data_IF_710738234240
#
_entry.id   IF_710738234240
#
_cell.length_a   1.000
_cell.length_b   1.000
_cell.length_c   1.000
_cell.angle_alpha   90.00
_cell.angle_beta   90.00
_cell.angle_gamma   90.00
#
_symmetry.space_group_name_H-M   'P 1'
#
loop_
_entity.id
_entity.type
_entity.pdbx_description
1 polymer ?
#
# COMPACT_ATOMS: atom_id res chain seq x y z
N UNK A 1 -14.03 3.59 16.62
CA UNK A 1 -13.70 2.14 15.55
C UNK A 1 -14.21 2.64 13.94
N UNK A 2 -13.14 3.03 13.40
CA UNK A 2 -13.74 3.51 11.98
C UNK A 2 -13.43 2.38 10.38
N UNK A 3 -14.53 2.15 10.37
CA UNK A 3 -14.39 1.22 9.87
C UNK A 3 -13.81 1.63 8.36
N UNK A 4 -13.83 2.34 7.61
CA UNK A 4 -13.15 2.72 6.18
C UNK A 4 -11.79 2.32 6.33
N UNK A 5 -11.14 2.43 7.68
CA UNK A 5 -9.56 2.56 7.98
C UNK A 5 -9.29 0.55 7.92
N UNK A 6 -10.81 0.45 8.13
CA UNK A 6 -10.31 -1.30 8.64
C UNK A 6 -10.62 -2.12 6.85
N UNK A 7 -11.20 -1.64 6.89
CA UNK A 7 -11.58 -1.78 5.02
C UNK A 7 -10.28 -1.68 4.14
N UNK A 8 -9.77 -0.55 4.26
CA UNK A 8 -9.18 -0.21 3.48
C UNK A 8 -7.40 -0.67 3.76
N UNK A 9 -7.58 -1.03 4.64
CA UNK A 9 -5.80 -1.66 5.13
C UNK A 9 -6.06 -3.57 5.17
N UNK A 10 -7.53 -4.04 5.04
CA UNK A 10 -7.59 -5.08 4.72
C UNK A 10 -7.47 -5.62 3.37
N UNK A 11 -7.92 -5.06 2.50
CA UNK A 11 -8.08 -4.75 1.09
C UNK A 11 -6.73 -4.76 0.86
N UNK A 12 -5.86 -3.91 1.47
CA UNK A 12 -4.38 -3.30 0.82
C UNK A 12 -3.83 -4.76 1.16
N UNK A 13 -3.72 -5.36 2.41
CA UNK A 13 -2.64 -6.38 2.85
C UNK A 13 -3.02 -7.28 1.63
N UNK A 14 -4.67 -7.80 1.63
CA UNK A 14 -4.72 -9.05 0.27
C UNK A 14 -4.32 -8.79 -0.76
N UNK A 15 -4.53 -7.45 -1.27
CA UNK A 15 -4.28 -7.23 -2.61
C UNK A 15 -2.53 -7.61 -2.60
N UNK A 16 -2.37 -6.79 -1.97
CA UNK A 16 -0.41 -6.79 -1.63
C UNK A 16 -0.24 -8.07 -2.12
N UNK A 17 -0.31 -8.96 -0.85
CA UNK A 17 -0.06 -10.51 -0.94
C UNK A 17 -0.74 -11.47 -2.37
N UNK A 18 -1.60 -11.12 -2.72
CA UNK A 18 -1.94 -11.79 -4.37
C UNK A 18 -1.15 -11.09 -5.39
N UNK A 19 -0.62 -9.73 -5.51
CA UNK A 19 -0.42 -9.35 -6.22
C UNK A 19 -1.69 -8.91 -7.15
N UNK A 20 -2.78 -8.49 -6.69
CA UNK A 20 -4.01 -7.80 -7.11
C UNK A 20 -3.71 -6.18 -7.42
N UNK A 21 -3.96 -5.77 -8.51
CA UNK A 21 -4.02 -4.24 -8.65
C UNK A 21 -5.35 -3.52 -7.53
N UNK A 22 -4.98 -2.50 -6.53
CA UNK A 22 -5.71 -2.43 -6.43
C UNK A 22 -5.90 -0.74 -6.16
N UNK A 23 -7.20 -0.21 -6.39
CA UNK A 23 -7.66 1.79 -6.44
C UNK A 23 -8.44 2.01 -5.83
N UNK A 24 -8.29 2.70 -4.47
CA UNK A 24 -8.83 3.05 -3.32
C UNK A 24 -9.20 4.68 -3.85
N UNK A 25 -10.68 4.92 -4.42
CA UNK A 25 -11.20 6.03 -4.46
C UNK A 25 -11.97 6.77 -3.14
N UNK A 26 -12.13 7.83 -2.89
CA UNK A 26 -12.79 8.64 -2.07
C UNK A 26 -12.52 9.83 -1.81
N UNK A 27 -13.61 10.43 -0.87
CA UNK A 27 -13.18 11.98 -0.56
C UNK A 27 -11.98 12.13 0.76
N UNK A 28 -11.27 13.18 0.78
CA UNK A 28 -10.27 13.70 1.43
C UNK A 28 -10.38 13.34 3.08
N UNK A 29 -9.89 12.98 3.52
CA UNK A 29 -10.49 12.46 4.81
C UNK A 29 -10.40 10.55 5.27
N UNK A 30 -10.96 9.99 4.13
CA UNK A 30 -11.33 8.84 4.76
C UNK A 30 -10.28 7.73 4.98
N UNK A 31 -9.22 8.24 4.94
CA UNK A 31 -8.19 7.36 6.09
C UNK A 31 -7.54 6.66 4.90
N UNK A 32 -7.68 6.98 3.91
CA UNK A 32 -6.25 6.20 3.01
C UNK A 32 -5.07 6.04 2.92
N UNK A 33 -4.87 7.54 2.97
CA UNK A 33 -2.99 7.80 3.43
C UNK A 33 -2.74 7.09 4.51
N UNK A 34 -3.56 7.12 5.70
CA UNK A 34 -2.48 6.52 6.87
C UNK A 34 -3.11 4.99 6.78
N UNK A 35 -4.12 4.55 6.21
CA UNK A 35 -4.03 2.91 5.84
C UNK A 35 -2.84 2.39 4.89
N UNK A 36 -2.65 3.49 3.93
CA UNK A 36 -0.71 3.38 3.47
C UNK A 36 0.03 2.63 4.16
N UNK A 37 0.27 3.75 5.02
CA UNK A 37 1.09 3.75 6.40
C UNK A 37 1.40 2.68 7.39
N UNK A 38 -0.13 2.32 7.57
CA UNK A 38 -0.13 0.92 8.46
C UNK A 38 0.08 0.20 8.33
N UNK A 39 -0.01 0.04 6.77
CA UNK A 39 0.51 -1.70 5.78
C UNK A 39 1.41 -1.37 6.14
N UNK A 40 2.63 -0.44 5.87
CA UNK A 40 3.97 -0.47 5.35
C UNK A 40 4.43 -0.66 6.48
N UNK A 41 4.21 -0.26 7.43
CA UNK A 41 4.50 -0.41 8.76
C UNK A 41 4.58 -1.96 9.36
N UNK A 42 3.30 -2.18 9.10
CA UNK A 42 2.84 -4.17 9.72
C UNK A 42 3.41 -5.07 8.79
N UNK A 43 3.76 -4.96 7.37
CA UNK A 43 4.05 -6.28 6.19
C UNK A 43 5.78 -5.72 6.30
N UNK A 44 6.27 -6.10 7.48
CA UNK A 44 7.72 -6.12 7.58
C UNK A 44 8.51 -7.40 7.03
N UNK A 45 7.67 -8.72 7.10
CA UNK A 45 8.08 -10.16 7.29
C UNK A 45 8.16 -10.36 8.56
N UNK A 46 9.66 -11.11 8.89
CA UNK A 46 10.07 -11.57 9.84
C UNK A 46 10.03 -10.63 11.29
N UNK A 47 10.47 -9.27 10.76
CA UNK A 47 10.77 -8.03 11.80
C UNK A 47 9.17 -7.30 11.88
N UNK A 48 7.81 -8.32 11.62
CA UNK A 48 6.30 -7.80 11.63
C UNK A 48 6.43 -7.38 13.77
N UNK A 49 5.83 -6.75 14.08
CA UNK A 49 5.40 -6.66 15.61
C UNK A 49 4.30 -8.12 15.86
N UNK A 50 3.46 -8.19 14.89
CA UNK A 50 2.44 -9.37 14.70
C UNK A 50 2.72 -11.00 14.18
N UNK A 51 2.53 -12.01 15.09
CA UNK A 51 2.74 -13.28 14.41
C UNK A 51 1.98 -13.78 13.23
N UNK A 52 0.99 -12.43 12.50
CA UNK A 52 0.20 -12.57 11.54
C UNK A 52 1.01 -12.34 10.46
N UNK A 53 1.37 -10.70 10.40
CA UNK A 53 2.21 -10.30 9.68
C UNK A 53 3.55 -10.97 9.33
N UNK A 54 4.24 -11.80 10.75
CA UNK A 54 5.31 -12.41 10.20
C UNK A 54 5.38 -13.54 9.40
N UNK A 55 4.49 -14.14 8.70
CA UNK A 55 3.77 -15.35 7.79
C UNK A 55 3.07 -14.95 6.65
N UNK A 56 3.27 -13.16 6.66
CA UNK A 56 3.15 -12.48 5.25
C UNK A 56 4.25 -12.01 4.57
N UNK A 57 4.25 -10.92 3.62
CA UNK A 57 5.59 -11.02 2.37
C UNK A 57 5.84 -9.87 3.35
N UNK A 58 7.35 -9.63 2.96
CA UNK A 58 7.68 -7.99 3.35
C UNK A 58 7.63 -7.38 2.80
N UNK A 59 7.22 -6.20 2.39
CA UNK A 59 7.14 -5.40 1.18
C UNK A 59 7.69 -3.92 1.34
N UNK A 60 8.44 -3.71 0.10
CA UNK A 60 9.11 -2.19 -0.13
C UNK A 60 8.28 -1.01 -0.80
N UNK A 61 7.51 -0.33 -0.39
CA UNK A 61 7.10 0.77 -0.97
C UNK A 61 7.68 1.86 -1.73
N UNK A 62 7.93 1.67 -3.12
CA UNK A 62 8.19 2.42 -4.18
C UNK A 62 6.70 3.80 -4.02
N UNK A 63 7.03 4.82 -4.10
CA UNK A 63 5.95 5.95 -4.07
C UNK A 63 5.86 6.81 -5.64
N UNK A 64 4.59 7.22 -6.56
CA UNK A 64 4.57 7.92 -6.98
C UNK A 64 3.92 8.68 -6.96
N UNK A 65 3.92 10.08 -6.89
CA UNK A 65 2.79 11.17 -7.01
C UNK A 65 2.57 11.55 -8.33
N UNK A 66 1.14 11.59 -8.65
CA UNK A 66 0.47 11.98 -9.95
C UNK A 66 0.52 13.36 -9.94
N UNK A 67 0.69 14.00 -10.88
CA UNK A 67 -0.11 15.85 -10.95
C UNK A 67 -0.20 15.60 -12.56
N UNK A 68 -0.81 16.87 -12.68
CA UNK A 68 -0.92 17.40 -14.32
C UNK A 68 -0.27 17.30 -15.36
N UNK A 69 1.02 17.41 -14.70
CA UNK A 69 2.14 16.85 -15.47
C UNK A 69 2.85 15.60 -16.00
N UNK A 70 2.43 14.52 -15.28
CA UNK A 70 2.82 13.75 -15.05
C UNK A 70 3.45 12.93 -16.44
N UNK A 71 4.06 12.26 -16.75
CA UNK A 71 4.46 11.69 -17.78
C UNK A 71 4.58 10.03 -17.82
N UNK A 72 3.90 9.38 -18.78
CA UNK A 72 4.05 7.92 -18.69
C UNK A 72 5.33 7.37 -18.49
N UNK A 73 6.64 8.00 -19.09
CA UNK A 73 7.88 7.65 -18.24
C UNK A 73 8.31 7.54 -16.98
N UNK A 74 8.19 8.81 -15.85
CA UNK A 74 7.83 8.73 -15.09
C UNK A 74 7.14 7.89 -13.74
N UNK A 75 5.96 7.13 -14.69
CA UNK A 75 5.36 5.87 -14.15
C UNK A 75 5.88 4.51 -14.38
N UNK A 76 6.70 4.34 -15.39
CA UNK A 76 7.63 2.97 -16.08
C UNK A 76 8.56 3.29 -15.31
N UNK A 77 9.89 4.13 -15.15
CA UNK A 77 11.01 4.16 -14.48
C UNK A 77 10.18 3.89 -12.70
N UNK A 78 8.95 4.39 -12.25
CA UNK A 78 8.61 3.97 -10.74
C UNK A 78 8.61 2.55 -10.85
N UNK A 79 7.96 1.77 -11.74
CA UNK A 79 7.68 0.06 -11.88
C UNK A 79 9.08 -0.76 -11.61
N UNK A 80 9.82 -0.10 -12.81
CA UNK A 80 11.83 -0.62 -12.66
C UNK A 80 12.56 0.04 -11.30
N UNK A 81 12.19 1.11 -10.43
CA UNK A 81 12.80 0.84 -9.08
C UNK A 81 11.88 -0.18 -8.09
N UNK A 82 10.95 -0.91 -8.48
CA UNK A 82 10.42 -2.24 -7.51
C UNK A 82 11.19 -3.30 -7.28
N UNK A 83 12.22 -2.71 -7.88
CA UNK A 83 13.01 -4.71 -8.44
C UNK A 83 12.51 -5.49 -9.42
#
# INVERSE_FOLDING_TARGET
>A
RNNALKENVFMMVLCIELRIPLFLVGKPGSSKSLSKTLVADAMQGQAAHSDLYKKLKQIHLVSFQCSPHSTPEGIINTFKQCG
#
